data_IF_880277453750
#
_entry.id   IF_880277453750
#
_cell.length_a   1.000
_cell.length_b   1.000
_cell.length_c   1.000
_cell.angle_alpha   90.00
_cell.angle_beta   90.00
_cell.angle_gamma   90.00
#
_symmetry.space_group_name_H-M   'P 1'
#
loop_
_entity.id
_entity.type
_entity.pdbx_description
1 polymer ?
#
# COMPACT_ATOMS: atom_id res chain seq x y z
N UNK A 1 -15.45 6.67 24.94
CA UNK A 1 -15.04 6.62 23.91
C UNK A 1 -14.59 7.84 23.00
N UNK A 2 -14.89 9.07 23.37
CA UNK A 2 -14.29 9.98 22.50
C UNK A 2 -12.39 10.57 23.12
N UNK A 3 -11.95 10.26 24.59
CA UNK A 3 -11.08 10.83 24.69
C UNK A 3 -9.83 9.22 24.43
N UNK A 4 -10.61 8.45 23.94
CA UNK A 4 -9.73 7.14 23.08
C UNK A 4 -9.24 7.32 21.81
N UNK A 5 -10.75 8.18 21.14
CA UNK A 5 -10.19 8.33 19.73
C UNK A 5 -9.44 9.76 19.64
N UNK A 6 -9.76 10.27 20.41
CA UNK A 6 -8.68 11.68 20.32
C UNK A 6 -7.38 11.70 20.68
N UNK A 7 -7.25 10.76 21.39
CA UNK A 7 -5.12 9.81 21.65
C UNK A 7 -4.93 9.31 20.68
N UNK A 8 -5.54 8.62 19.70
CA UNK A 8 -5.31 7.92 18.72
C UNK A 8 -5.13 8.58 17.66
N UNK A 9 -5.75 9.66 17.20
CA UNK A 9 -5.68 10.52 16.32
C UNK A 9 -4.62 11.83 16.46
N UNK A 10 -4.44 12.22 17.73
CA UNK A 10 -3.15 12.83 18.03
C UNK A 10 -1.96 11.86 17.80
N UNK A 11 -2.21 10.87 18.38
CA UNK A 11 -0.55 9.81 17.96
C UNK A 11 -0.72 9.68 16.54
N UNK A 12 -1.28 9.93 15.98
CA UNK A 12 -0.84 9.62 14.45
C UNK A 12 -0.64 10.54 13.69
N UNK A 13 -0.81 11.65 14.00
CA UNK A 13 -0.55 13.92 13.76
C UNK A 13 0.62 13.22 14.01
N UNK A 14 1.04 13.35 15.59
CA UNK A 14 2.30 13.28 16.08
C UNK A 14 3.64 12.45 15.80
N UNK A 15 3.09 10.53 15.32
CA UNK A 15 3.66 10.13 14.64
C UNK A 15 4.48 10.78 13.66
N UNK A 16 3.44 10.94 12.45
CA UNK A 16 4.08 11.91 11.19
C UNK A 16 4.38 13.03 11.36
N UNK A 17 4.74 13.59 12.38
CA UNK A 17 5.02 15.07 12.62
C UNK A 17 4.05 15.88 11.76
N UNK A 18 3.83 15.69 10.61
CA UNK A 18 2.86 16.64 9.68
C UNK A 18 1.77 15.97 8.92
N UNK A 19 0.70 16.26 9.02
CA UNK A 19 -0.16 16.03 7.99
C UNK A 19 -0.86 17.09 7.33
N UNK A 20 -0.81 16.51 5.82
CA UNK A 20 -1.20 17.62 4.72
C UNK A 20 -3.21 17.89 4.86
N UNK A 21 -3.67 18.48 4.50
CA UNK A 21 -5.06 18.77 4.71
C UNK A 21 -6.00 18.15 4.17
N UNK A 22 -5.38 17.78 3.15
CA UNK A 22 -6.02 16.75 1.98
C UNK A 22 -6.09 15.68 2.12
N UNK A 23 -4.83 14.90 2.99
CA UNK A 23 -4.64 13.64 3.87
C UNK A 23 -5.91 13.74 5.09
N UNK A 24 -6.02 14.93 5.85
CA UNK A 24 -7.26 14.91 6.37
C UNK A 24 -8.36 15.05 6.14
N UNK A 25 -9.07 15.49 4.99
CA UNK A 25 -9.69 15.68 4.61
C UNK A 25 -10.47 14.10 3.69
N UNK A 26 -9.22 13.65 3.18
CA UNK A 26 -9.70 12.35 2.53
C UNK A 26 -9.92 11.00 3.41
N UNK A 27 -9.46 10.98 4.79
CA UNK A 27 -10.00 10.01 5.94
C UNK A 27 -10.46 10.79 6.83
N UNK A 28 -11.76 11.87 6.52
CA UNK A 28 -12.38 12.63 7.48
C UNK A 28 -13.72 11.88 8.19
N UNK A 29 -13.97 10.57 7.17
CA UNK A 29 -15.07 9.47 7.64
C UNK A 29 -14.48 9.18 8.26
N UNK A 30 -13.54 8.15 8.26
CA UNK A 30 -12.75 7.19 9.30
C UNK A 30 -11.77 7.69 10.09
N UNK A 31 -11.06 7.98 10.11
CA UNK A 31 -9.37 8.76 10.91
C UNK A 31 -9.81 10.20 11.64
N UNK A 32 -9.69 11.14 10.68
CA UNK A 32 -9.50 12.69 10.84
C UNK A 32 -11.38 12.98 10.70
N UNK A 33 -11.82 12.71 11.84
CA UNK A 33 -13.33 13.52 12.20
C UNK A 33 -13.27 14.31 12.04
N UNK A 34 -13.84 15.20 11.62
CA UNK A 34 -14.30 16.36 11.51
C UNK A 34 -14.68 17.37 13.03
N UNK A 35 -15.58 16.94 13.41
CA UNK A 35 -15.43 17.19 15.01
C UNK A 35 -14.25 16.97 16.14
N UNK A 36 -13.79 15.85 16.44
CA UNK A 36 -12.55 15.16 16.61
C UNK A 36 -12.02 16.46 16.54
N UNK A 37 -11.17 16.91 15.08
CA UNK A 37 -10.30 17.41 15.16
C UNK A 37 -10.18 19.00 15.34
N UNK A 38 -11.64 19.56 15.15
CA UNK A 38 -11.99 20.89 15.63
C UNK A 38 -11.86 20.90 17.80
N UNK A 39 -12.45 19.87 18.23
CA UNK A 39 -11.81 19.67 19.44
C UNK A 39 -10.85 19.43 20.01
N UNK A 40 -9.68 18.77 19.29
CA UNK A 40 -8.44 18.34 19.62
C UNK A 40 -7.87 20.14 19.53
N UNK A 41 -8.20 21.13 18.49
CA UNK A 41 -7.81 22.65 18.07
C UNK A 41 -8.70 22.93 19.09
N UNK A 42 -9.50 23.22 19.44
CA UNK A 42 -10.06 23.69 20.73
C UNK A 42 -9.50 23.66 22.34
N UNK A 43 -9.08 22.15 22.47
CA UNK A 43 -8.08 21.89 23.47
C UNK A 43 -7.00 22.09 23.46
N UNK A 44 -6.22 22.76 22.32
CA UNK A 44 -4.98 23.47 22.06
C UNK A 44 -3.70 21.95 22.05
N UNK A 45 -4.52 20.93 21.60
CA UNK A 45 -3.35 19.59 21.86
C UNK A 45 -2.74 19.80 20.50
N UNK A 46 -3.70 20.57 19.21
CA UNK A 46 -3.18 20.92 17.73
C UNK A 46 -3.14 22.39 17.18
N UNK A 47 -2.12 22.83 16.27
CA UNK A 47 -2.25 23.86 15.96
C UNK A 47 -2.74 24.06 14.72
N UNK A 48 -3.32 25.75 14.64
CA UNK A 48 -4.22 25.54 13.17
C UNK A 48 -3.66 25.17 12.15
N UNK A 49 -4.01 24.18 11.10
CA UNK A 49 -3.52 23.74 9.58
C UNK A 49 -2.82 24.81 8.90
N UNK A 50 -1.65 24.66 8.90
CA UNK A 50 -0.79 25.19 8.57
C UNK A 50 -0.54 25.05 6.81
N UNK A 51 -0.68 26.12 5.56
CA UNK A 51 -0.55 25.40 4.04
C UNK A 51 0.85 25.13 4.22
N UNK A 52 1.44 25.28 4.42
CA UNK A 52 3.69 24.73 4.34
C UNK A 52 3.73 23.53 5.07
N UNK A 53 2.98 23.53 6.36
CA UNK A 53 3.01 22.99 7.53
C UNK A 53 1.97 21.35 7.92
N UNK A 54 1.00 21.74 7.00
CA UNK A 54 -0.31 20.99 7.85
C UNK A 54 -0.13 20.78 8.55
N UNK A 55 -1.25 19.68 9.43
CA UNK A 55 -1.58 19.84 10.82
C UNK A 55 -0.70 19.12 11.66
N UNK A 56 -0.37 19.32 13.29
CA UNK A 56 0.75 19.70 13.69
C UNK A 56 0.02 19.63 15.12
N UNK A 57 0.92 18.86 16.29
CA UNK A 57 0.59 18.50 17.65
C UNK A 57 1.38 19.98 18.40
N UNK A 58 0.71 20.33 19.40
CA UNK A 58 1.07 21.98 19.98
C UNK A 58 2.15 20.95 21.22
N UNK A 59 2.77 21.83 21.76
CA UNK A 59 3.73 21.29 23.02
C UNK A 59 2.73 20.73 23.87
N UNK A 60 1.74 20.97 24.60
CA UNK A 60 0.55 20.79 25.07
C UNK A 60 0.16 19.18 24.31
N UNK A 61 -0.39 18.98 22.88
CA UNK A 61 -0.47 17.78 23.02
C UNK A 61 0.43 16.47 22.78
N UNK A 62 1.84 17.02 22.36
CA UNK A 62 3.47 16.43 23.32
C UNK A 62 3.02 15.47 24.32
N UNK A 63 3.23 16.57 25.60
CA UNK A 63 2.86 16.48 26.85
C UNK A 63 1.85 15.27 27.35
N UNK A 64 0.31 16.03 26.78
CA UNK A 64 -0.86 15.21 26.37
C UNK A 64 -0.26 13.39 26.18
N UNK A 65 0.21 12.66 24.95
CA UNK A 65 0.45 11.31 24.30
C UNK A 65 1.61 11.11 25.47
N UNK A 66 2.44 11.87 26.18
CA UNK A 66 3.15 11.32 27.01
C UNK A 66 2.82 11.34 28.27
N UNK A 67 1.56 11.74 29.40
CA UNK A 67 1.58 11.63 30.05
C UNK A 67 0.29 9.98 29.55
N UNK A 68 0.07 10.13 28.75
CA UNK A 68 -0.97 8.63 28.12
C UNK A 68 0.08 7.93 28.06
N UNK A 69 1.17 7.64 28.30
CA UNK A 69 2.32 6.63 27.79
C UNK A 69 2.80 6.58 26.71
N UNK A 70 2.49 7.20 25.69
CA UNK A 70 3.07 7.21 24.47
C UNK A 70 4.30 8.92 24.41
N UNK A 71 5.08 8.55 24.58
CA UNK A 71 6.44 9.53 24.88
C UNK A 71 6.72 9.60 23.24
N UNK A 72 6.11 10.85 22.65
CA UNK A 72 6.68 10.52 21.36
C UNK A 72 7.54 12.39 21.34
N UNK A 73 8.97 12.11 20.76
CA UNK A 73 9.49 13.62 20.87
C UNK A 73 9.04 14.75 19.86
N UNK A 74 9.04 15.96 19.86
CA UNK A 74 8.97 17.17 18.92
C UNK A 74 10.19 16.94 18.06
N UNK A 75 10.57 17.91 16.80
CA UNK A 75 11.34 17.65 16.09
C UNK A 75 12.36 18.90 16.65
N UNK A 76 13.19 18.73 17.18
CA UNK A 76 14.42 19.68 17.11
C UNK A 76 14.58 20.43 15.86
N UNK A 77 14.70 19.71 14.49
CA UNK A 77 14.22 21.25 13.59
C UNK A 77 13.36 21.15 12.28
N UNK A 78 12.86 22.03 11.80
CA UNK A 78 11.34 21.72 11.08
C UNK A 78 12.31 21.12 9.60
N UNK A 79 12.20 20.48 8.94
CA UNK A 79 13.04 19.74 8.06
C UNK A 79 11.90 18.60 6.93
N UNK A 80 12.40 19.38 5.70
CA UNK A 80 11.69 18.79 4.50
C UNK A 80 10.24 18.10 4.26
N UNK A 81 8.98 18.95 4.40
CA UNK A 81 7.86 19.00 4.35
C UNK A 81 7.81 18.30 3.22
N UNK A 82 8.12 18.17 2.36
CA UNK A 82 7.62 16.71 1.25
C UNK A 82 7.52 15.48 1.50
N UNK A 83 8.51 15.06 1.97
CA UNK A 83 8.56 13.49 2.06
C UNK A 83 7.55 13.18 3.49
N UNK A 84 7.38 13.87 4.44
CA UNK A 84 6.61 13.75 5.65
C UNK A 84 4.83 13.72 5.49
N UNK A 85 4.58 14.51 4.48
CA UNK A 85 3.35 14.36 4.02
C UNK A 85 3.02 13.13 3.11
N UNK A 86 4.12 12.57 2.24
CA UNK A 86 3.93 11.34 1.89
C UNK A 86 4.20 10.39 2.68
N UNK A 87 4.46 10.20 3.50
CA UNK A 87 4.77 9.32 4.69
C UNK A 87 3.62 9.67 5.60
N UNK A 88 2.64 10.69 5.70
CA UNK A 88 1.73 10.78 6.36
C UNK A 88 -0.03 10.20 5.67
N UNK A 89 0.64 10.47 4.42
CA UNK A 89 -0.81 9.34 3.14
C UNK A 89 -0.47 8.25 3.50
N UNK A 90 0.98 7.60 3.45
CA UNK A 90 0.66 6.06 3.67
C UNK A 90 0.25 5.93 4.52
N UNK A 91 0.73 6.38 5.83
CA UNK A 91 0.40 5.93 7.73
C UNK A 91 -0.42 6.09 7.49
N UNK A 92 -1.97 7.02 7.23
CA UNK A 92 -2.95 7.01 7.53
C UNK A 92 -3.93 6.10 6.53
N UNK A 93 -3.19 5.53 5.48
CA UNK A 93 -4.17 4.71 4.63
C UNK A 93 -3.90 3.41 5.46
N UNK A 94 -2.50 2.99 6.17
CA UNK A 94 -2.35 1.76 6.35
C UNK A 94 -3.25 1.88 7.74
N UNK A 95 -3.30 2.48 8.97
CA UNK A 95 -4.04 3.16 9.70
C UNK A 95 -5.35 2.50 9.31
N UNK A 96 -6.07 3.27 8.69
CA UNK A 96 -7.57 3.32 7.82
C UNK A 96 -7.38 1.75 7.87
N UNK A 97 -6.88 1.02 7.32
CA UNK A 97 -7.14 -0.25 6.82
C UNK A 97 -6.69 -1.32 8.12
N UNK A 98 -6.58 -0.67 9.45
CA UNK A 98 -6.60 -1.09 10.55
C UNK A 98 -4.96 -2.34 10.95
N UNK A 99 -4.12 -1.87 9.87
CA UNK A 99 -2.29 -2.34 10.17
C UNK A 99 -1.79 -1.50 11.22
N UNK A 100 -1.01 -2.35 12.04
CA UNK A 100 -0.62 -0.82 13.02
C UNK A 100 0.85 -0.37 12.72
N UNK A 101 0.64 1.10 12.67
CA UNK A 101 1.71 1.98 11.60
C UNK A 101 3.10 2.65 12.38
N UNK A 102 3.06 1.77 13.87
CA UNK A 102 3.97 2.28 14.23
C UNK A 102 4.91 1.49 15.27
N UNK A 103 5.43 0.28 13.84
CA UNK A 103 6.80 -0.28 14.10
C UNK A 103 7.66 0.56 14.18
N UNK A 104 9.00 0.57 14.86
CA UNK A 104 9.95 1.12 15.44
C UNK A 104 11.70 0.67 14.40
N UNK A 105 11.11 -0.66 14.29
CA UNK A 105 12.34 -1.59 14.70
C UNK A 105 12.28 -3.17 13.63
N UNK A 106 13.53 -3.03 12.97
CA UNK A 106 13.37 -4.50 12.27
C UNK A 106 12.82 -5.56 12.70
N UNK A 107 13.66 -6.03 14.11
CA UNK A 107 12.82 -6.99 14.87
C UNK A 107 11.45 -7.19 15.11
N UNK A 108 11.08 -5.67 15.15
CA UNK A 108 9.11 -6.23 15.95
C UNK A 108 8.65 -6.61 14.37
N UNK A 109 9.15 -5.10 12.85
CA UNK A 109 8.48 -6.24 11.68
C UNK A 109 8.93 -7.87 11.77
N UNK A 110 9.88 -8.30 12.13
CA UNK A 110 10.21 -9.92 12.39
C UNK A 110 9.67 -10.65 12.70
N UNK A 111 8.57 -9.92 14.11
CA UNK A 111 7.73 -10.58 15.24
C UNK A 111 5.88 -10.76 14.98
N UNK A 112 5.84 -9.42 14.01
CA UNK A 112 4.31 -9.16 14.01
C UNK A 112 4.07 -8.54 12.59
N UNK A 113 2.77 -8.70 12.23
CA UNK A 113 2.42 -7.39 10.75
C UNK A 113 2.16 -6.19 11.53
N UNK A 114 2.92 -5.56 10.35
CA UNK A 114 2.69 -4.06 10.55
C UNK A 114 3.38 -3.11 9.89
N UNK A 115 3.55 -1.69 9.91
CA UNK A 115 3.74 -1.25 9.03
C UNK A 115 5.39 -0.20 9.69
N UNK A 116 6.64 0.01 8.99
CA UNK A 116 7.63 0.19 9.72
C UNK A 116 7.93 1.21 8.97
N UNK A 117 8.11 2.60 8.89
CA UNK A 117 7.95 3.61 8.42
C UNK A 117 9.75 4.03 8.37
N UNK A 118 10.17 4.45 6.84
CA UNK A 118 11.50 4.62 6.82
C UNK A 118 12.28 5.55 7.76
N UNK A 119 11.27 6.47 8.32
CA UNK A 119 11.36 7.87 9.46
C UNK A 119 12.38 7.09 10.56
N UNK A 120 11.42 6.36 10.98
CA UNK A 120 11.20 5.46 12.28
C UNK A 120 12.69 4.62 12.28
N UNK A 121 13.53 4.02 11.13
CA UNK A 121 14.15 3.53 10.52
C UNK A 121 15.79 3.99 11.06
N UNK A 122 15.73 5.41 9.93
CA UNK A 122 16.45 6.34 10.34
C UNK A 122 16.55 6.97 11.36
N UNK A 123 15.83 7.07 12.35
CA UNK A 123 15.83 7.61 13.84
C UNK A 123 16.93 7.15 14.64
N UNK A 124 16.93 5.66 14.09
CA UNK A 124 17.96 4.93 15.40
C UNK A 124 18.72 4.78 15.56
N UNK A 125 20.09 5.28 16.36
CA UNK A 125 20.90 5.50 16.31
C UNK A 125 21.71 3.99 16.13
N UNK A 126 23.17 3.65 15.87
CA UNK A 126 23.44 3.06 15.80
C UNK A 126 23.03 2.18 14.72
N UNK A 127 21.95 2.07 13.94
CA UNK A 127 21.87 1.10 12.83
C UNK A 127 21.90 2.26 11.38
N UNK A 128 22.25 1.86 10.72
CA UNK A 128 22.31 2.31 9.60
C UNK A 128 21.56 1.39 8.36
N UNK A 129 20.57 0.73 8.43
CA UNK A 129 20.23 -0.35 8.00
C UNK A 129 19.40 0.51 6.60
N UNK A 130 18.51 1.11 6.01
CA UNK A 130 18.15 1.79 4.79
C UNK A 130 19.27 2.33 4.41
N UNK A 131 20.58 3.13 4.56
CA UNK A 131 21.24 3.76 3.80
C UNK A 131 20.79 4.47 2.84
N UNK A 132 21.07 4.63 1.96
CA UNK A 132 20.29 5.26 0.79
C UNK A 132 19.40 5.08 0.25
N UNK A 133 18.80 4.13 0.77
CA UNK A 133 17.48 3.39 -0.22
C UNK A 133 16.40 4.08 -0.21
N UNK A 134 15.67 4.33 -1.00
CA UNK A 134 14.65 5.33 -1.17
C UNK A 134 13.37 4.82 -0.74
N UNK A 135 13.05 3.60 -0.55
CA UNK A 135 11.70 3.50 0.24
C UNK A 135 11.06 4.28 1.11
N UNK A 136 9.53 4.24 1.26
CA UNK A 136 8.82 5.17 2.15
C UNK A 136 8.32 4.04 3.46
N UNK A 137 9.29 3.31 3.55
CA UNK A 137 8.99 1.68 4.89
C UNK A 137 8.89 0.24 4.22
N UNK A 138 8.83 -0.70 5.24
CA UNK A 138 8.40 -2.38 5.06
C UNK A 138 7.26 -1.86 5.60
N UNK A 139 6.39 -3.28 4.99
CA UNK A 139 5.06 -3.51 5.50
C UNK A 139 5.30 -4.58 5.46
N UNK A 140 5.10 -5.65 6.73
CA UNK A 140 4.98 -7.30 6.79
C UNK A 140 3.33 -7.59 7.20
N UNK A 141 2.51 -8.15 6.22
CA UNK A 141 1.18 -8.83 5.60
C UNK A 141 1.62 -10.70 6.26
N UNK A 142 1.44 -11.35 7.45
CA UNK A 142 1.58 -12.69 7.13
C UNK A 142 2.61 -12.77 6.57
N UNK A 143 2.64 -13.61 5.44
CA UNK A 143 4.08 -14.04 5.13
C UNK A 143 4.46 -13.21 3.86
N UNK A 144 4.48 -11.88 3.85
CA UNK A 144 5.18 -11.48 2.65
C UNK A 144 5.34 -10.21 2.90
N UNK A 145 6.47 -9.67 2.57
CA UNK A 145 7.22 -8.33 2.95
C UNK A 145 7.09 -7.43 1.56
N UNK A 146 6.47 -5.82 2.14
CA UNK A 146 6.01 -5.22 1.26
C UNK A 146 7.38 -3.93 1.29
N UNK A 147 7.62 -4.04 0.11
CA UNK A 147 8.80 -2.70 0.23
C UNK A 147 7.84 -1.83 -0.30
N UNK A 148 7.95 -0.79 0.39
CA UNK A 148 6.97 0.94 0.21
C UNK A 148 7.38 1.55 -0.57
N UNK A 149 6.83 2.18 -1.48
CA UNK A 149 7.57 3.62 -2.32
C UNK A 149 6.02 4.49 -2.39
N UNK A 150 6.67 5.28 -2.75
CA UNK A 150 5.49 6.69 -2.67
C UNK A 150 6.31 7.08 -4.06
N UNK A 151 5.41 7.03 -4.93
CA UNK A 151 5.40 7.92 -6.25
C UNK A 151 4.53 9.06 -6.87
N UNK A 152 4.72 9.97 -7.69
CA UNK A 152 4.11 10.88 -7.81
C UNK A 152 4.75 11.46 -9.50
N UNK A 153 3.39 12.06 -10.31
CA UNK A 153 3.87 12.60 -11.73
C UNK A 153 5.14 13.78 -11.24
N UNK A 154 6.24 13.67 -12.37
CA UNK A 154 7.55 14.88 -12.28
C UNK A 154 8.51 13.97 -10.98
N UNK A 155 7.97 13.42 -10.43
CA UNK A 155 9.13 13.12 -9.14
C UNK A 155 10.38 12.50 -10.02
N UNK A 156 11.51 12.69 -9.50
CA UNK A 156 12.62 12.73 -10.03
C UNK A 156 13.95 11.57 -8.90
N UNK A 157 12.96 11.12 -8.01
CA UNK A 157 14.15 10.41 -7.19
C UNK A 157 14.31 8.86 -8.03
N UNK A 158 15.39 8.54 -7.67
CA UNK A 158 16.41 7.69 -8.31
C UNK A 158 16.76 6.45 -7.46
N UNK A 159 16.96 4.95 -7.50
CA UNK A 159 16.88 3.98 -6.36
C UNK A 159 17.85 2.70 -7.16
N UNK A 160 19.11 2.49 -6.13
CA UNK A 160 19.84 1.86 -6.47
C UNK A 160 18.96 -0.25 -6.59
N UNK A 161 18.71 -0.18 -7.68
CA UNK A 161 18.13 -2.03 -7.41
C UNK A 161 18.60 -3.01 -6.51
N UNK A 162 20.08 -3.16 -6.75
CA UNK A 162 20.55 -4.35 -6.41
C UNK A 162 20.24 -4.20 -4.59
N UNK A 163 20.53 -2.77 -4.21
CA UNK A 163 20.25 -2.51 -2.74
C UNK A 163 18.82 -2.55 -2.40
N UNK A 164 18.29 -2.21 -2.94
CA UNK A 164 16.74 -2.32 -2.27
C UNK A 164 16.12 -3.63 -2.73
N UNK A 165 16.83 -4.68 -3.49
CA UNK A 165 16.36 -5.98 -3.75
C UNK A 165 17.00 -6.23 -2.92
N UNK A 166 18.23 -6.44 -2.24
CA UNK A 166 18.80 -7.16 -1.45
C UNK A 166 18.31 -6.97 0.14
N UNK A 167 18.19 -5.84 0.43
CA UNK A 167 17.01 -4.75 1.72
C UNK A 167 15.99 -6.20 2.10
N UNK A 168 15.01 -5.95 0.89
CA UNK A 168 13.78 -6.72 0.46
C UNK A 168 14.01 -7.90 1.22
N UNK A 169 14.82 -8.72 0.54
CA UNK A 169 15.35 -10.19 0.75
C UNK A 169 15.52 -10.83 2.39
N UNK A 170 16.85 -9.67 2.14
CA UNK A 170 16.81 -10.14 3.90
C UNK A 170 16.21 -9.50 4.94
N UNK A 171 15.31 -8.79 4.80
CA UNK A 171 13.96 -8.38 5.44
C UNK A 171 13.17 -9.43 5.65
N UNK A 172 12.98 -10.11 4.36
CA UNK A 172 12.03 -11.07 3.95
C UNK A 172 12.48 -12.48 4.73
N UNK A 173 14.03 -12.64 4.70
CA UNK A 173 14.32 -13.93 5.35
C UNK A 173 14.57 -13.90 6.62
N UNK A 174 14.98 -12.90 6.94
CA UNK A 174 15.08 -12.81 8.65
C UNK A 174 13.60 -12.81 8.87
N UNK A 175 12.45 -12.08 8.71
CA UNK A 175 10.99 -12.35 9.40
C UNK A 175 10.11 -13.85 8.96
N UNK A 176 11.26 -14.53 8.41
CA UNK A 176 10.50 -15.85 8.16
C UNK A 176 9.35 -15.89 6.87
N UNK A 177 9.50 -14.85 6.48
CA UNK A 177 8.19 -14.94 5.14
C UNK A 177 8.87 -14.72 3.54
N UNK A 178 8.10 -15.72 2.65
CA UNK A 178 8.47 -16.67 1.55
C UNK A 178 8.36 -15.74 0.71
N UNK A 179 7.74 -14.45 0.65
CA UNK A 179 7.30 -13.82 -0.22
C UNK A 179 7.97 -12.04 -0.32
N UNK A 180 8.66 -11.76 -1.26
CA UNK A 180 8.44 -9.98 -0.89
C UNK A 180 7.94 -9.44 -2.17
N UNK A 181 7.80 -8.15 -2.68
CA UNK A 181 6.42 -7.79 -3.36
C UNK A 181 6.63 -5.96 -2.98
N UNK A 182 6.84 -5.77 -4.40
CA UNK A 182 7.15 -3.52 -4.18
C UNK A 182 5.72 -2.77 -4.09
N UNK A 183 5.64 -2.35 -3.37
CA UNK A 183 4.31 -1.61 -3.42
C UNK A 183 4.34 -0.19 -3.32
N UNK A 184 3.81 0.27 -4.79
CA UNK A 184 4.13 1.91 -5.26
C UNK A 184 2.87 2.34 -4.48
N UNK A 185 2.78 3.38 -4.00
CA UNK A 185 1.78 4.25 -3.21
C UNK A 185 1.81 5.49 -4.29
N UNK A 186 0.44 6.28 -3.80
CA UNK A 186 0.50 7.48 -4.71
C UNK A 186 -1.13 8.06 -4.74
N UNK A 187 -0.59 9.25 -5.58
CA UNK A 187 -2.44 10.11 -4.68
C UNK A 187 -3.67 9.13 -5.10
N UNK A 188 -3.85 8.56 -6.58
CA UNK A 188 -4.34 7.42 -7.13
C UNK A 188 -3.72 6.69 -7.86
N UNK A 189 -4.58 5.74 -8.73
CA UNK A 189 -3.91 4.99 -9.67
C UNK A 189 -3.15 5.44 -10.71
N UNK A 190 -4.03 6.48 -11.33
CA UNK A 190 -3.04 7.24 -12.45
C UNK A 190 -2.22 7.91 -12.36
N UNK A 191 -2.09 8.41 -11.18
CA UNK A 191 -0.63 9.25 -10.69
C UNK A 191 0.22 8.19 -10.61
N UNK A 192 -0.20 7.04 -9.84
CA UNK A 192 1.20 5.86 -9.47
C UNK A 192 1.67 5.93 -11.12
N UNK A 193 0.24 5.05 -12.27
CA UNK A 193 0.93 4.11 -13.24
C UNK A 193 1.47 5.68 -14.32
N UNK A 194 0.97 7.56 -14.27
CA UNK A 194 1.68 8.19 -14.84
C UNK A 194 3.18 8.06 -14.22
N UNK A 195 3.51 8.49 -12.84
CA UNK A 195 5.35 8.41 -12.43
C UNK A 195 5.75 7.04 -12.73
N UNK A 196 5.15 6.01 -13.22
CA UNK A 196 5.96 4.55 -13.63
C UNK A 196 6.34 4.75 -14.66
N UNK A 197 5.60 5.06 -15.61
CA UNK A 197 5.50 4.87 -17.04
C UNK A 197 5.69 6.33 -17.83
N UNK A 198 5.87 7.51 -16.85
CA UNK A 198 6.24 8.70 -17.52
C UNK A 198 7.24 8.93 -17.93
N UNK A 199 8.06 9.70 -18.75
CA UNK A 199 9.54 10.46 -18.54
C UNK A 199 10.09 10.33 -17.47
N UNK A 200 11.23 9.89 -17.59
CA UNK A 200 12.16 10.25 -16.22
C UNK A 200 13.20 11.04 -16.71
N UNK A 201 13.86 12.14 -15.87
CA UNK A 201 15.05 12.69 -16.33
C UNK A 201 16.22 11.58 -16.06
N UNK A 202 17.27 12.11 -17.32
CA UNK A 202 18.15 10.94 -17.34
C UNK A 202 18.95 10.97 -15.92
N UNK A 203 19.55 9.76 -15.81
CA UNK A 203 20.48 9.23 -14.94
C UNK A 203 21.38 9.51 -15.51
N UNK A 204 22.64 10.24 -14.86
CA UNK A 204 23.90 9.62 -15.68
C UNK A 204 24.51 8.47 -15.98
N UNK A 205 24.87 7.98 -17.16
CA UNK A 205 25.36 6.83 -17.20
C UNK A 205 26.19 5.68 -16.27
N UNK A 206 26.96 6.52 -15.59
CA UNK A 206 27.74 6.28 -14.64
C UNK A 206 27.38 5.49 -13.13
N UNK A 207 26.41 6.06 -13.18
CA UNK A 207 25.54 5.73 -11.78
C UNK A 207 24.70 3.99 -12.07
N UNK A 208 24.72 3.54 -10.76
CA UNK A 208 24.47 2.36 -10.62
C UNK A 208 22.62 2.71 -10.14
N UNK A 209 22.59 3.85 -10.19
CA UNK A 209 20.71 4.45 -9.68
C UNK A 209 19.58 4.41 -11.05
N UNK A 210 18.56 3.92 -10.86
CA UNK A 210 17.94 4.35 -11.54
C UNK A 210 16.82 4.68 -11.41
N UNK A 211 15.63 5.34 -12.48
CA UNK A 211 14.70 6.34 -11.99
C UNK A 211 13.45 4.85 -11.33
N UNK A 212 12.54 5.38 -10.18
CA UNK A 212 11.22 4.99 -10.61
C UNK A 212 10.81 3.59 -11.26
N UNK A 213 10.28 4.49 -12.49
CA UNK A 213 9.77 3.67 -13.75
C UNK A 213 10.88 2.51 -14.26
N UNK A 214 11.94 3.08 -14.46
CA UNK A 214 13.17 1.88 -14.31
C UNK A 214 12.95 0.42 -13.59
N UNK A 215 12.88 0.61 -12.32
CA UNK A 215 13.13 0.06 -11.33
C UNK A 215 12.21 -0.81 -11.48
N UNK A 216 10.99 -0.15 -11.38
CA UNK A 216 9.41 -1.20 -11.77
C UNK A 216 9.48 -1.85 -13.03
N UNK A 217 10.09 -1.97 -14.09
CA UNK A 217 9.96 -2.63 -15.19
C UNK A 217 11.13 -3.66 -14.90
N UNK A 218 11.72 -3.26 -13.96
CA UNK A 218 13.46 -4.64 -13.73
C UNK A 218 12.78 -5.28 -12.76
N UNK A 219 12.13 -4.96 -11.92
CA UNK A 219 11.90 -5.81 -10.56
C UNK A 219 11.28 -7.49 -11.12
N UNK A 220 11.83 -8.11 -10.16
CA UNK A 220 11.41 -9.43 -10.32
C UNK A 220 10.26 -9.45 -9.18
N UNK A 221 10.17 -9.02 -8.57
CA UNK A 221 8.95 -8.87 -7.38
C UNK A 221 7.50 -8.46 -7.81
N UNK A 222 6.77 -8.95 -7.61
CA UNK A 222 4.83 -8.91 -7.95
C UNK A 222 5.02 -7.30 -7.46
N UNK A 223 4.41 -6.53 -8.59
CA UNK A 223 4.39 -4.64 -8.39
C UNK A 223 3.02 -4.18 -8.33
N UNK A 224 2.60 -4.29 -6.74
CA UNK A 224 1.16 -3.53 -6.66
C UNK A 224 1.06 -1.81 -6.28
N UNK A 225 -0.04 -1.16 -6.99
CA UNK A 225 -0.37 -0.20 -7.14
C UNK A 225 -1.28 0.18 -5.66
N UNK A 226 -0.90 0.81 -4.96
CA UNK A 226 -1.98 1.02 -3.79
C UNK A 226 -2.06 3.08 -3.63
N UNK A 227 -3.27 3.09 -3.78
CA UNK A 227 -3.75 4.72 -3.64
C UNK A 227 -3.87 5.27 -2.49
N UNK A 228 -3.73 6.26 -2.05
CA UNK A 228 -3.92 6.83 -1.08
C UNK A 228 -4.88 7.29 -0.56
N UNK A 229 -6.38 6.79 -0.93
CA UNK A 229 -7.77 6.65 -0.33
C UNK A 229 -8.07 5.81 0.35
N UNK A 230 -9.47 5.70 0.09
CA UNK A 230 -10.48 4.38 0.72
C UNK A 230 -10.00 3.36 0.07
N UNK A 231 -9.79 3.39 -1.47
CA UNK A 231 -9.69 2.44 -2.28
C UNK A 231 -8.51 1.43 -1.74
N UNK A 232 -7.14 2.16 -1.27
CA UNK A 232 -5.80 1.81 -1.22
C UNK A 232 -6.31 1.21 0.08
N UNK A 233 -7.26 1.46 1.36
CA UNK A 233 -7.71 0.66 2.70
C UNK A 233 -8.03 -0.33 2.69
N UNK A 234 -9.41 -0.69 1.11
CA UNK A 234 -10.03 -1.75 1.19
C UNK A 234 -9.10 -2.97 -0.10
N UNK A 235 -7.97 -2.03 -0.82
CA UNK A 235 -7.10 -3.09 -1.49
C UNK A 235 -6.42 -3.79 -0.15
N UNK A 236 -5.49 -2.99 0.89
CA UNK A 236 -4.91 -3.20 2.15
C UNK A 236 -5.85 -4.40 2.79
N UNK A 237 -7.61 -4.15 3.09
CA UNK A 237 -7.89 -5.23 3.39
C UNK A 237 -8.28 -6.39 2.87
N UNK A 238 -7.65 -6.43 1.69
CA UNK A 238 -7.72 -8.00 0.92
C UNK A 238 -6.50 -8.67 0.91
N UNK A 239 -5.32 -7.80 1.51
CA UNK A 239 -3.86 -7.94 1.32
C UNK A 239 -4.04 -8.90 2.49
N UNK A 240 -4.66 -8.34 3.59
CA UNK A 240 -4.28 -8.66 4.70
C UNK A 240 -5.10 -10.08 5.08
N UNK A 241 -5.65 -10.88 4.07
CA UNK A 241 -5.78 -12.05 4.34
C UNK A 241 -5.28 -12.77 3.75
N UNK A 242 -4.46 -13.85 4.22
CA UNK A 242 -3.80 -15.27 3.62
C UNK A 242 -4.99 -15.81 2.54
N UNK A 243 -3.92 -16.53 1.65
CA UNK A 243 -4.20 -16.84 0.35
C UNK A 243 -5.68 -16.01 -0.33
N UNK A 244 -6.09 -14.92 0.00
CA UNK A 244 -7.17 -14.24 -0.31
C UNK A 244 -7.49 -14.14 -2.20
N UNK A 245 -6.48 -14.45 -2.46
CA UNK A 245 -6.77 -15.07 -4.37
C UNK A 245 -7.52 -16.33 -4.28
N UNK A 246 -6.91 -17.22 -3.98
CA UNK A 246 -7.87 -18.53 -3.51
C UNK A 246 -9.05 -18.73 -3.22
N UNK A 247 -8.88 -17.79 -1.47
CA UNK A 247 -10.34 -17.98 -1.79
C UNK A 247 -11.90 -16.84 -2.22
N UNK A 248 -11.32 -15.79 -2.62
CA UNK A 248 -11.71 -14.98 -3.81
C UNK A 248 -12.19 -15.96 -5.09
N UNK A 249 -11.46 -16.38 -5.46
CA UNK A 249 -11.71 -17.52 -6.41
C UNK A 249 -12.79 -17.63 -6.15
N UNK A 250 -12.88 -18.97 -4.91
CA UNK A 250 -13.63 -20.00 -4.62
C UNK A 250 -15.18 -19.49 -4.64
N UNK A 251 -15.02 -18.37 -4.08
CA UNK A 251 -16.22 -17.29 -3.76
C UNK A 251 -16.62 -16.76 -4.73
N UNK A 252 -16.18 -16.58 -5.67
CA UNK A 252 -16.54 -15.98 -7.52
C UNK A 252 -17.29 -16.99 -8.26
N UNK A 253 -16.31 -18.03 -8.85
CA UNK A 253 -16.41 -19.19 -9.53
C UNK A 253 -16.11 -20.80 -8.81
N UNK A 254 -16.32 -20.67 -7.38
CA UNK A 254 -16.71 -22.21 -7.09
C UNK A 254 -15.37 -22.84 -6.51
N UNK A 255 -15.32 -24.29 -6.32
CA UNK A 255 -14.21 -25.13 -6.47
C UNK A 255 -14.12 -25.95 -7.46
N UNK A 256 -14.97 -25.41 -8.58
CA UNK A 256 -14.78 -26.64 -9.92
C UNK A 256 -13.81 -26.11 -11.17
N UNK A 257 -13.46 -24.74 -10.90
CA UNK A 257 -12.49 -24.29 -11.32
C UNK A 257 -10.72 -24.63 -11.60
N UNK A 258 -9.86 -25.32 -12.33
CA UNK A 258 -8.21 -25.06 -12.28
C UNK A 258 -7.96 -24.16 -12.72
N UNK A 259 -7.11 -23.78 -11.08
CA UNK A 259 -6.42 -22.62 -11.65
C UNK A 259 -4.85 -23.10 -12.43
N UNK A 260 -5.13 -22.83 -13.80
CA UNK A 260 -4.54 -23.45 -14.74
C UNK A 260 -2.75 -22.75 -14.40
N UNK A 261 -1.63 -23.70 -13.99
CA UNK A 261 -0.62 -23.22 -13.14
C UNK A 261 -0.22 -22.48 -14.21
N UNK A 262 -0.06 -23.06 -15.83
CA UNK A 262 0.93 -22.45 -16.64
C UNK A 262 0.21 -21.12 -16.93
N UNK A 263 -0.78 -20.36 -17.31
CA UNK A 263 -1.65 -19.27 -18.04
C UNK A 263 -1.14 -17.93 -16.94
N UNK A 264 -1.09 -18.30 -15.52
CA UNK A 264 -0.91 -17.34 -14.39
C UNK A 264 -2.63 -16.85 -14.43
N UNK A 265 -3.79 -16.86 -14.98
CA UNK A 265 -5.05 -16.83 -14.69
C UNK A 265 -5.73 -17.45 -13.39
N UNK A 266 -6.53 -16.37 -12.90
CA UNK A 266 -6.98 -16.88 -11.70
C UNK A 266 -8.05 -17.91 -11.54
N UNK A 267 -8.82 -17.87 -12.70
CA UNK A 267 -9.92 -19.14 -13.29
C UNK A 267 -9.67 -18.96 -14.56
N UNK A 268 -10.20 -20.09 -15.25
CA UNK A 268 -10.16 -20.27 -16.62
C UNK A 268 -11.79 -20.81 -17.19
N UNK A 269 -13.15 -20.22 -17.53
CA UNK A 269 -13.61 -21.09 -18.56
C UNK A 269 -13.75 -21.44 -19.76
N UNK A 270 -13.25 -23.17 -19.90
CA UNK A 270 -12.60 -23.92 -21.40
C UNK A 270 -13.39 -24.15 -22.36
N UNK A 271 -14.99 -23.85 -22.08
CA UNK A 271 -15.83 -23.67 -22.94
C UNK A 271 -16.11 -22.29 -23.60
N UNK A 272 -15.83 -21.18 -22.94
CA UNK A 272 -15.76 -19.82 -23.48
C UNK A 272 -14.43 -19.18 -23.58
N UNK A 273 -13.72 -20.20 -24.16
CA UNK A 273 -11.92 -19.81 -23.88
C UNK A 273 -11.51 -18.11 -23.57
N UNK A 274 -12.45 -17.85 -22.50
CA UNK A 274 -12.13 -17.01 -21.25
C UNK A 274 -11.71 -17.55 -20.15
N UNK A 275 -10.16 -16.42 -19.72
CA UNK A 275 -9.69 -16.39 -18.87
C UNK A 275 -10.13 -15.21 -17.59
N UNK A 276 -9.76 -15.60 -16.53
CA UNK A 276 -10.30 -14.71 -15.41
C UNK A 276 -9.15 -14.09 -14.50
N UNK A 277 -8.87 -13.02 -14.34
CA UNK A 277 -7.92 -12.20 -13.40
C UNK A 277 -8.33 -11.98 -12.18
N UNK A 278 -8.01 -11.64 -11.40
CA UNK A 278 -8.26 -11.13 -10.10
C UNK A 278 -7.27 -9.80 -9.99
N UNK A 279 -8.02 -8.62 -9.91
CA UNK A 279 -7.03 -7.54 -10.54
C UNK A 279 -7.25 -6.76 -8.94
N UNK A 280 -7.96 -7.49 -7.50
CA UNK A 280 -7.93 -6.40 -6.73
C UNK A 280 -6.98 -6.05 -5.82
N UNK A 281 -5.81 -6.95 -5.75
CA UNK A 281 -4.23 -6.44 -5.49
C UNK A 281 -3.87 -5.36 -5.91
N UNK A 282 -3.85 -5.39 -7.51
CA UNK A 282 -3.57 -4.08 -8.47
C UNK A 282 -2.11 -4.55 -8.70
N UNK A 283 -1.64 -5.82 -8.68
CA UNK A 283 -0.28 -6.31 -9.59
C UNK A 283 -0.46 -6.48 -10.86
N UNK A 284 -0.18 -4.71 -11.38
CA UNK A 284 -0.57 -4.54 -13.26
C UNK A 284 0.48 -5.55 -13.68
N UNK A 285 1.84 -5.85 -13.06
CA UNK A 285 2.26 -6.71 -14.07
C UNK A 285 2.10 -8.42 -14.39
N UNK A 286 1.19 -8.57 -13.24
CA UNK A 286 0.73 -9.82 -13.46
C UNK A 286 -0.49 -9.90 -14.62
N UNK A 287 -0.83 -8.98 -15.09
CA UNK A 287 -2.04 -8.30 -15.66
C UNK A 287 -1.35 -8.81 -17.69
N UNK A 288 -0.20 -8.08 -17.23
CA UNK A 288 0.55 -8.32 -18.87
C UNK A 288 1.03 -9.49 -19.16
N UNK A 289 1.48 -10.22 -18.41
CA UNK A 289 1.84 -11.86 -18.07
C UNK A 289 1.22 -12.61 -18.29
N UNK A 290 -0.04 -12.53 -17.46
CA UNK A 290 -0.99 -13.28 -17.64
C UNK A 290 -2.18 -13.60 -19.09
N UNK A 291 -1.98 -11.89 -19.63
CA UNK A 291 -2.17 -11.71 -21.12
C UNK A 291 -1.62 -12.33 -22.30
N UNK A 292 -0.43 -12.39 -21.88
CA UNK A 292 0.82 -13.21 -23.08
C UNK A 292 0.25 -14.29 -22.74
N UNK A 293 0.16 -14.47 -21.81
CA UNK A 293 0.20 -16.63 -21.67
C UNK A 293 -0.83 -16.85 -21.84
N UNK A 294 -1.80 -16.82 -21.55
CA UNK A 294 -3.56 -16.88 -22.41
C UNK A 294 -3.34 -16.54 -23.91
N UNK A 295 -2.84 -15.57 -24.75
CA UNK A 295 -2.75 -15.36 -26.07
C UNK A 295 -2.40 -16.25 -26.80
N UNK A 296 -1.15 -17.01 -26.04
CA UNK A 296 0.09 -18.21 -26.44
C UNK A 296 -0.45 -19.26 -26.65
N UNK A 297 -1.97 -19.75 -25.50
CA UNK A 297 -2.45 -20.81 -25.57
C UNK A 297 -3.70 -21.08 -26.13
N UNK A 298 -4.09 -19.62 -26.87
CA UNK A 298 -5.39 -19.97 -28.16
C UNK A 298 -6.43 -18.92 -27.21
N UNK A 299 -6.20 -18.55 -26.21
CA UNK A 299 -7.65 -17.90 -25.02
C UNK A 299 -8.40 -16.17 -26.20
N UNK A 300 -9.19 -16.22 -25.84
CA UNK A 300 -9.64 -14.84 -26.76
C UNK A 300 -9.85 -13.77 -25.62
N UNK A 301 -10.06 -14.38 -24.60
CA UNK A 301 -10.50 -12.65 -23.54
C UNK A 301 -10.22 -12.76 -22.38
N UNK A 302 -9.52 -11.93 -22.00
CA UNK A 302 -9.07 -11.89 -20.13
C UNK A 302 -10.22 -11.07 -19.80
N UNK A 303 -10.61 -11.47 -19.07
CA UNK A 303 -11.64 -10.96 -17.69
C UNK A 303 -10.88 -10.17 -16.92
N UNK A 304 -10.68 -9.39 -16.10
CA UNK A 304 -9.96 -8.15 -15.26
C UNK A 304 -11.22 -8.61 -13.74
N UNK A 305 -11.12 -9.21 -13.17
CA UNK A 305 -12.13 -9.06 -11.80
C UNK A 305 -11.81 -8.05 -10.84
N UNK A 306 -12.09 -6.82 -10.86
CA UNK A 306 -11.43 -5.83 -10.09
C UNK A 306 -12.60 -5.31 -9.24
N UNK A 307 -12.80 -3.92 -8.03
CA UNK A 307 -13.59 -3.07 -7.93
C UNK A 307 -14.10 -2.10 -8.81
N UNK A 308 -15.21 -1.69 -8.77
CA UNK A 308 -15.36 -0.52 -9.88
C UNK A 308 -14.50 0.84 -9.81
N UNK A 309 -14.01 1.68 -8.88
CA UNK A 309 -13.25 2.28 -9.67
C UNK A 309 -11.34 1.90 -10.07
N UNK A 310 -10.93 0.45 -9.39
CA UNK A 310 -9.83 0.11 -10.19
C UNK A 310 -10.59 -0.68 -11.95
N UNK A 311 -11.79 -1.38 -12.34
CA UNK A 311 -11.75 -1.15 -13.16
C UNK A 311 -12.18 -0.05 -14.17
N UNK A 312 -12.55 1.26 -13.78
CA UNK A 312 -12.24 2.38 -14.15
C UNK A 312 -11.54 2.83 -14.90
N UNK A 313 -10.15 2.90 -13.84
CA UNK A 313 -8.65 3.38 -14.40
C UNK A 313 -7.92 1.88 -15.08
N UNK A 314 -8.45 0.59 -15.08
CA UNK A 314 -7.80 -0.24 -16.23
C UNK A 314 -8.24 -0.09 -17.51
N UNK A 315 -9.76 0.21 -17.63
CA UNK A 315 -10.34 0.28 -18.49
C UNK A 315 -9.59 1.42 -19.76
N UNK A 316 -9.15 2.20 -19.26
CA UNK A 316 -8.19 3.20 -19.66
C UNK A 316 -7.36 2.71 -20.76
N UNK A 317 -6.36 1.93 -20.02
CA UNK A 317 -5.51 1.30 -20.57
C UNK A 317 -5.23 -0.50 -21.01
N UNK A 318 -6.47 -1.17 -20.43
CA UNK A 318 -6.57 -2.45 -21.18
C UNK A 318 -8.00 -2.86 -21.71
N UNK A 319 -7.79 -2.30 -23.03
CA UNK A 319 -9.18 -2.24 -24.13
C UNK A 319 -9.95 -3.39 -24.51
N UNK A 320 -11.19 -3.37 -25.11
CA UNK A 320 -11.41 -4.21 -25.80
C UNK A 320 -10.70 -4.40 -27.47
N UNK A 321 -11.39 -5.49 -28.09
CA UNK A 321 -12.23 -6.92 -27.17
C UNK A 321 -11.70 -8.10 -26.78
N UNK A 322 -10.42 -8.03 -26.23
CA UNK A 322 -9.17 -9.02 -26.02
C UNK A 322 -9.68 -8.77 -24.19
N UNK A 323 -9.57 -7.23 -23.80
CA UNK A 323 -9.50 -7.29 -22.23
C UNK A 323 -11.10 -6.81 -21.95
N UNK A 324 -11.81 -7.18 -21.13
CA UNK A 324 -13.21 -7.31 -20.25
C UNK A 324 -13.14 -6.99 -18.87
N UNK A 325 -14.06 -6.28 -18.03
CA UNK A 325 -14.17 -6.01 -16.99
C UNK A 325 -14.83 -6.76 -15.94
N UNK A 326 -15.03 -7.41 -15.62
CA UNK A 326 -15.95 -7.88 -13.81
C UNK A 326 -16.23 -6.72 -12.83
N UNK A 327 -17.05 -6.57 -12.02
CA UNK A 327 -17.12 -5.47 -10.82
C UNK A 327 -17.32 -6.38 -9.81
N UNK A 328 -16.26 -6.62 -8.94
CA UNK A 328 -16.20 -7.03 -7.64
C UNK A 328 -17.38 -6.49 -6.77
N UNK A 329 -18.32 -7.11 -5.92
CA UNK A 329 -19.63 -6.72 -5.16
C UNK A 329 -18.52 -6.36 -3.50
N UNK A 330 -18.79 -5.43 -2.94
CA UNK A 330 -18.41 -4.92 -1.65
C UNK A 330 -18.69 -5.73 -0.49
N UNK A 331 -19.43 -6.63 -0.43
CA UNK A 331 -19.68 -7.37 0.63
C UNK A 331 -18.31 -8.67 0.42
N UNK A 332 -17.90 -9.29 -0.37
CA UNK A 332 -16.76 -9.86 -0.83
C UNK A 332 -16.06 -9.81 0.22
N UNK A 333 -15.51 -8.87 0.73
CA UNK A 333 -14.56 -8.82 2.38
C UNK A 333 -15.21 -9.70 3.51
N UNK A 334 -16.53 -9.63 3.10
CA UNK A 334 -17.35 -9.88 4.51
C UNK A 334 -17.61 -11.80 4.48
N UNK A 335 -17.45 -12.04 2.92
CA UNK A 335 -18.02 -13.75 2.46
C UNK A 335 -16.67 -14.01 2.70
N UNK A 336 -15.14 -13.49 2.96
CA UNK A 336 -13.76 -14.05 3.12
C UNK A 336 -13.46 -14.48 4.60
N UNK A 337 -14.79 -13.91 5.24
CA UNK A 337 -14.52 -14.30 6.57
C UNK A 337 -15.24 -15.37 7.02
N UNK A 338 -16.55 -15.42 6.51
CA UNK A 338 -17.61 -16.62 6.34
C UNK A 338 -17.10 -17.55 5.74
N UNK A 339 -16.20 -17.90 4.54
CA UNK A 339 -15.42 -18.76 4.42
C UNK A 339 -14.75 -19.78 5.03
N UNK A 340 -14.76 -19.84 6.51
CA UNK A 340 -14.28 -20.77 7.39
C UNK A 340 -15.77 -21.49 7.90
N UNK A 341 -16.39 -21.01 7.58
CA UNK A 341 -17.82 -21.33 7.84
C UNK A 341 -18.81 -22.62 7.58
N UNK A 342 -18.19 -22.85 5.79
CA UNK A 342 -18.84 -23.66 5.16
C UNK A 342 -18.28 -24.12 4.01
N UNK A 343 -17.49 -25.36 4.87
CA UNK A 343 -17.47 -26.54 4.20
C UNK A 343 -18.38 -27.25 3.98
N UNK A 344 -19.26 -27.94 2.92
CA UNK A 344 -19.85 -28.98 2.97
C UNK A 344 -19.61 -29.87 3.48
N UNK A 345 -20.80 -30.65 4.47
CA UNK A 345 -20.36 -32.14 4.31
C UNK A 345 -20.15 -32.93 3.11
N UNK A 346 -19.21 -33.47 3.15
CA UNK A 346 -19.25 -34.65 1.82
C UNK A 346 -20.19 -34.89 1.05
#
# INVERSE_FOLDING_TARGET
MAMRNAKEVARLIGWCRNVGDACVQRYAGSVFRTSLMEELQKEKLLKACDPVYGWRLTRKGYRFLQDSGIPLQPDAHTQRVGRRFEHAEITATMYAAGIYPYLTAIEELRSRDGYLPAFALRARRGQQVLGNNQMAGLLRLQDTVYAVYYVSPGMDRVVNPARETDLLQGVCTGAGCTRGALLFCGADYAAIHTALHGSSKAVSARSRCVSYGRFYRMAQEPCLYLPCSMQGVRQLHILKHPDYRTKMCRVLWGSGGKMDSGTGADWIDPKDHTAFLLVADMDIRKIEETAYQIRRKGYQRLVLAGFQEQNRFLKQYYRPPFYSSATLSNDILDRLKDGERHAPPV
#
